data_IF_743809569284
#
_entry.id   IF_743809569284
#
_cell.length_a   1.000
_cell.length_b   1.000
_cell.length_c   1.000
_cell.angle_alpha   90.00
_cell.angle_beta   90.00
_cell.angle_gamma   90.00
#
_symmetry.space_group_name_H-M   'P 1'
#
loop_
_entity.id
_entity.type
_entity.pdbx_description
1 polymer ?
#
# COMPACT_ATOMS: atom_id res chain seq x y z
N UNK A 1 -11.11 -7.35 39.10
CA UNK A 1 -10.98 -7.79 38.18
C UNK A 1 -11.68 -6.85 37.33
N UNK A 2 -10.55 -5.44 36.75
CA UNK A 2 -10.84 -4.54 35.89
C UNK A 2 -9.88 -4.01 34.75
N UNK A 3 -8.51 -4.15 35.50
CA UNK A 3 -7.36 -3.84 34.79
C UNK A 3 -6.77 -4.52 33.84
N UNK A 4 -7.03 -5.94 33.82
CA UNK A 4 -6.71 -6.94 32.50
C UNK A 4 -7.73 -6.35 31.65
N UNK A 5 -9.02 -6.38 32.05
CA UNK A 5 -9.83 -6.23 30.90
C UNK A 5 -9.68 -5.11 29.20
N UNK A 6 -9.35 -3.77 30.23
CA UNK A 6 -8.74 -2.78 28.86
C UNK A 6 -6.79 -3.03 28.60
N UNK A 7 -6.21 -4.15 28.68
CA UNK A 7 -5.39 -4.47 28.09
C UNK A 7 -5.62 -5.46 27.04
N UNK A 8 -6.11 -6.62 27.24
CA UNK A 8 -6.25 -7.19 26.74
C UNK A 8 -7.02 -6.98 25.33
N UNK A 9 -8.30 -5.89 25.45
CA UNK A 9 -8.80 -5.28 24.01
C UNK A 9 -8.24 -4.28 23.96
N UNK A 10 -6.81 -3.45 24.50
CA UNK A 10 -5.58 -2.87 23.92
C UNK A 10 -4.96 -3.52 22.96
N UNK A 11 -4.45 -4.98 23.15
CA UNK A 11 -3.62 -5.79 22.87
C UNK A 11 -4.51 -6.23 21.69
N UNK A 12 -5.70 -5.93 21.58
CA UNK A 12 -6.84 -7.06 20.50
C UNK A 12 -6.69 -6.14 19.36
N UNK A 13 -6.98 -4.65 19.42
CA UNK A 13 -6.99 -3.42 19.08
C UNK A 13 -5.34 -3.13 17.79
N UNK A 14 -4.27 -3.36 18.87
CA UNK A 14 -2.63 -3.87 18.24
C UNK A 14 -2.63 -4.34 17.06
N UNK A 15 -2.92 -6.09 17.67
CA UNK A 15 -2.57 -6.97 16.82
C UNK A 15 -4.03 -7.06 15.58
N UNK A 16 -4.99 -7.02 15.71
CA UNK A 16 -6.01 -6.27 14.56
C UNK A 16 -5.43 -5.17 13.16
N UNK A 17 -4.86 -3.85 14.02
CA UNK A 17 -4.36 -3.05 13.27
C UNK A 17 -2.77 -3.53 12.17
N UNK A 18 -2.57 -4.42 13.02
CA UNK A 18 -1.20 -5.25 12.32
C UNK A 18 -1.84 -6.12 11.24
N UNK A 19 -2.60 -6.88 11.16
CA UNK A 19 -3.43 -7.85 10.78
C UNK A 19 -3.77 -6.87 9.51
N UNK A 20 -4.81 -5.79 9.57
CA UNK A 20 -5.01 -5.17 8.75
C UNK A 20 -3.96 -4.56 7.53
N UNK A 21 -2.67 -4.05 8.07
CA UNK A 21 -1.67 -3.62 7.64
C UNK A 21 -1.70 -4.45 6.70
N UNK A 22 -1.32 -5.78 7.10
CA UNK A 22 -0.70 -6.80 5.98
C UNK A 22 -2.19 -6.89 4.75
N UNK A 23 -3.10 -7.58 5.05
CA UNK A 23 -4.01 -7.86 4.32
C UNK A 23 -4.32 -6.40 3.20
N UNK A 24 -4.89 -5.48 3.52
CA UNK A 24 -4.91 -4.16 3.09
C UNK A 24 -3.63 -4.22 1.84
N UNK A 25 -2.06 -4.39 2.13
CA UNK A 25 -1.17 -3.90 1.19
C UNK A 25 -1.10 -5.64 0.64
N UNK A 26 -1.78 -6.71 0.71
CA UNK A 26 -2.12 -7.79 -0.21
C UNK A 26 -2.82 -7.75 -1.22
N UNK A 27 -4.23 -6.94 -0.51
CA UNK A 27 -5.39 -7.14 -1.42
C UNK A 27 -5.24 -5.92 -2.70
N UNK A 28 -4.59 -4.83 -2.41
CA UNK A 28 -3.92 -3.79 -3.33
C UNK A 28 -3.06 -3.92 -4.03
N UNK A 29 -1.98 -5.09 -3.55
CA UNK A 29 -1.17 -5.91 -4.65
C UNK A 29 -1.83 -6.68 -5.61
N UNK A 30 -2.53 -7.52 -5.18
CA UNK A 30 -3.61 -8.64 -5.89
C UNK A 30 -4.18 -7.62 -7.06
N UNK A 31 -5.38 -6.44 -6.54
CA UNK A 31 -5.98 -5.80 -7.31
C UNK A 31 -4.98 -5.42 -8.76
N UNK A 32 -4.05 -5.01 -8.39
CA UNK A 32 -2.81 -4.34 -9.55
C UNK A 32 -2.45 -5.80 -10.41
N UNK A 33 -2.32 -6.54 -9.89
CA UNK A 33 -1.80 -7.74 -10.64
C UNK A 33 -2.99 -8.14 -11.43
N UNK A 34 -4.13 -8.24 -10.74
CA UNK A 34 -5.02 -8.87 -11.63
C UNK A 34 -5.32 -7.46 -12.98
N UNK A 35 -4.97 -6.34 -12.57
CA UNK A 35 -5.34 -5.44 -13.92
C UNK A 35 -4.38 -5.39 -14.85
N UNK A 36 -2.98 -6.01 -14.30
CA UNK A 36 -1.47 -5.37 -14.99
C UNK A 36 -1.15 -7.01 -15.58
N UNK A 37 -1.25 -7.31 -14.80
CA UNK A 37 -0.56 -9.19 -15.23
C UNK A 37 0.94 -9.07 -13.88
N UNK A 38 1.14 -10.51 -13.56
CA UNK A 38 2.01 -10.31 -12.49
C UNK A 38 3.36 -10.27 -13.27
N UNK A 39 3.49 -10.78 -14.64
CA UNK A 39 4.80 -10.30 -15.41
C UNK A 39 5.08 -9.28 -15.65
N UNK A 40 4.00 -8.44 -16.35
CA UNK A 40 4.08 -7.19 -16.43
C UNK A 40 4.62 -6.24 -15.09
N UNK A 41 4.22 -6.60 -14.07
CA UNK A 41 4.68 -6.04 -12.95
C UNK A 41 5.67 -6.17 -12.61
N UNK A 42 6.33 -7.13 -12.78
CA UNK A 42 7.97 -7.62 -12.48
C UNK A 42 8.65 -6.64 -13.90
N UNK A 43 7.76 -7.05 -14.68
CA UNK A 43 9.46 -6.27 -15.97
C UNK A 43 9.41 -4.33 -15.53
N UNK A 44 8.34 -3.84 -15.57
CA UNK A 44 7.71 -2.58 -15.52
C UNK A 44 8.18 -1.99 -13.99
N UNK A 45 8.84 -3.22 -13.14
CA UNK A 45 8.99 -2.65 -11.45
C UNK A 45 10.22 -1.21 -11.66
N UNK A 46 10.17 -0.18 -11.39
CA UNK A 46 11.34 0.69 -11.44
C UNK A 46 12.42 -0.14 -9.86
N UNK A 47 13.39 0.65 -10.10
CA UNK A 47 14.72 0.56 -8.95
C UNK A 47 14.32 1.44 -7.82
N UNK A 48 13.51 1.22 -7.56
CA UNK A 48 12.66 2.74 -6.06
C UNK A 48 12.97 1.49 -4.66
N UNK A 49 14.18 1.95 -4.13
CA UNK A 49 14.37 1.69 -2.80
C UNK A 49 13.32 2.01 -2.10
N UNK A 50 12.73 0.86 -1.40
CA UNK A 50 11.54 0.66 -0.43
C UNK A 50 11.84 2.02 0.92
N UNK A 51 11.86 3.18 1.19
CA UNK A 51 11.32 3.84 1.97
C UNK A 51 11.77 3.96 3.39
N UNK A 52 12.58 3.94 4.14
CA UNK A 52 12.13 3.52 6.05
C UNK A 52 11.60 3.76 6.16
N UNK A 53 10.94 4.98 6.31
CA UNK A 53 9.66 5.35 6.75
C UNK A 53 7.99 4.28 6.43
N UNK A 54 8.03 3.69 5.34
CA UNK A 54 7.27 2.51 4.64
C UNK A 54 7.90 1.71 5.65
N UNK A 55 8.90 0.83 5.56
CA UNK A 55 9.17 -0.06 6.46
C UNK A 55 9.00 0.24 8.21
N UNK A 56 9.54 1.17 8.58
CA UNK A 56 8.75 1.75 9.65
C UNK A 56 7.48 1.51 9.93
N UNK A 57 6.14 1.81 9.17
CA UNK A 57 4.85 1.67 9.02
C UNK A 57 4.47 0.30 9.52
N UNK A 58 5.65 -0.73 9.08
CA UNK A 58 5.07 -1.94 9.71
C UNK A 58 4.54 -1.91 10.96
N UNK A 59 5.34 -1.77 11.78
CA UNK A 59 5.61 -1.82 13.26
C UNK A 59 4.32 -0.70 13.99
N UNK A 60 3.90 0.24 13.27
CA UNK A 60 2.87 0.54 13.61
C UNK A 60 1.47 0.70 13.23
N UNK A 61 0.35 -0.15 13.96
CA UNK A 61 -0.68 -0.45 13.37
C UNK A 61 -1.72 0.65 13.04
N UNK A 62 -2.52 -0.04 11.87
CA UNK A 62 -3.22 0.69 10.90
C UNK A 62 -2.34 1.49 10.48
N UNK A 63 -1.11 2.35 10.41
CA UNK A 63 -0.35 2.89 9.51
C UNK A 63 -0.10 2.79 8.50
N UNK A 64 0.10 1.54 8.15
CA UNK A 64 0.63 0.76 6.59
C UNK A 64 -1.06 0.88 5.73
N UNK A 65 -2.20 0.39 6.76
CA UNK A 65 -3.76 0.96 5.69
C UNK A 65 -3.71 2.09 5.60
N UNK A 66 -3.49 2.84 6.16
CA UNK A 66 -3.59 4.20 5.87
C UNK A 66 -2.86 4.90 4.35
N UNK A 67 -1.60 4.11 4.69
CA UNK A 67 -0.54 4.66 3.81
C UNK A 67 -1.06 4.02 2.15
N UNK A 68 -1.81 2.65 2.32
CA UNK A 68 -2.30 1.88 1.25
C UNK A 68 -3.96 2.48 0.43
N UNK A 69 -4.70 2.75 1.78
CA UNK A 69 -6.02 3.94 0.93
C UNK A 69 -5.75 5.03 0.22
N UNK A 70 -4.28 5.83 0.73
CA UNK A 70 -3.99 7.35 -0.07
C UNK A 70 -3.40 6.14 -1.55
N UNK A 71 -2.99 5.32 -1.91
CA UNK A 71 -2.24 5.05 -2.66
C UNK A 71 -3.66 4.62 -3.54
N UNK A 72 -4.55 4.07 -3.38
CA UNK A 72 -5.89 3.75 -3.47
C UNK A 72 -6.78 4.92 -4.23
N UNK A 73 -6.66 5.82 -3.30
CA UNK A 73 -6.89 7.42 -3.28
C UNK A 73 -6.32 7.86 -4.90
N UNK A 74 -5.39 7.84 -4.51
CA UNK A 74 -4.77 8.62 -6.25
C UNK A 74 -4.38 7.47 -7.37
N UNK A 75 -4.59 6.29 -7.25
CA UNK A 75 -5.36 5.50 -8.43
C UNK A 75 -6.26 5.50 -9.06
N UNK A 76 -7.47 5.79 -7.93
CA UNK A 76 -9.06 6.07 -8.54
C UNK A 76 -8.87 7.82 -9.34
N UNK A 77 -8.14 8.59 -8.33
CA UNK A 77 -9.09 9.80 -8.57
C UNK A 77 -7.62 10.60 -9.52
N UNK A 78 -6.97 9.93 -9.71
CA UNK A 78 -6.16 10.31 -10.34
C UNK A 78 -5.25 9.86 -11.57
N UNK A 79 -5.51 8.83 -11.51
CA UNK A 79 -5.21 7.69 -12.87
C UNK A 79 -6.23 7.50 -13.21
N UNK A 80 -7.17 6.65 -13.08
CA UNK A 80 -8.17 5.91 -13.73
C UNK A 80 -9.32 7.04 -13.84
N UNK A 81 -10.15 8.20 -13.12
CA UNK A 81 -10.62 9.20 -13.71
C UNK A 81 -10.31 9.72 -14.63
N UNK A 82 -8.81 9.65 -14.60
CA UNK A 82 -8.34 10.45 -15.91
C UNK A 82 -7.86 9.62 -17.46
N UNK A 83 -8.21 8.40 -17.12
CA UNK A 83 -8.17 7.71 -18.55
C UNK A 83 -6.31 6.87 -18.63
N UNK A 84 -5.72 7.41 -17.05
CA UNK A 84 -4.60 6.59 -17.06
C UNK A 84 -4.93 4.84 -16.82
N UNK A 85 -3.60 4.13 -17.15
CA UNK A 85 -4.43 2.94 -16.66
C UNK A 85 -3.19 1.97 -15.44
N UNK A 86 -3.66 1.47 -14.58
CA UNK A 86 -2.95 1.02 -13.24
C UNK A 86 -2.16 0.67 -14.54
N UNK A 87 -1.16 0.45 -15.05
CA UNK A 87 0.60 0.14 -15.30
C UNK A 87 1.30 1.26 -15.08
N UNK A 88 0.58 2.52 -15.54
CA UNK A 88 1.17 3.21 -15.44
C UNK A 88 1.53 4.12 -14.06
N UNK A 89 0.07 3.75 -13.39
CA UNK A 89 0.20 4.20 -11.72
C UNK A 89 1.31 3.09 -10.82
N UNK A 90 1.51 1.70 -11.67
CA UNK A 90 2.97 0.93 -11.40
C UNK A 90 4.05 1.24 -11.36
N UNK A 91 4.15 2.05 -12.58
CA UNK A 91 5.57 2.83 -13.22
C UNK A 91 5.51 4.24 -12.15
N UNK A 92 5.16 4.67 -12.12
CA UNK A 92 4.93 6.39 -11.00
C UNK A 92 5.30 5.62 -9.87
N UNK A 93 4.33 4.61 -8.83
CA UNK A 93 5.00 4.21 -7.44
C UNK A 93 6.48 3.54 -7.20
N UNK A 94 6.47 3.19 -8.33
CA UNK A 94 8.14 2.05 -8.15
C UNK A 94 9.17 2.92 -9.07
N UNK A 95 8.96 3.87 -10.42
CA UNK A 95 9.99 4.88 -10.37
C UNK A 95 10.73 5.53 -9.70
N UNK A 96 11.85 6.10 -9.46
CA UNK A 96 11.90 7.53 -8.80
C UNK A 96 11.93 8.33 -9.44
N UNK A 97 11.90 8.57 -10.72
CA UNK A 97 11.73 9.78 -11.20
C UNK A 97 10.13 9.73 -11.42
N UNK A 98 9.90 11.17 -10.71
CA UNK A 98 8.91 11.99 -10.98
C UNK A 98 8.98 12.90 -11.84
N UNK A 99 9.99 13.07 -13.41
CA UNK A 99 10.29 13.97 -13.61
C UNK A 99 10.63 13.66 -15.01
N UNK A 100 10.34 12.38 -15.48
CA UNK A 100 10.95 12.60 -16.69
C UNK A 100 9.37 11.53 -17.77
N UNK A 101 8.22 12.48 -18.01
CA UNK A 101 7.70 12.55 -19.02
C UNK A 101 8.12 14.00 -20.20
N UNK A 102 8.84 13.44 -20.77
CA UNK A 102 9.89 13.81 -21.88
C UNK A 102 10.48 13.19 -22.67
#
# INVERSE_FOLDING_TARGET
MIAGMHEQDFMAYMIFGLVLNFMFSILFGLYLSKNIGMQEMLTSKGDKEQSLLVSLSLFIPFAKMVITLYRVAILQIFFLNKGYSHKEFWIYITSNNLNKVD
#
